data_IF_712279556071
#
_entry.id   IF_712279556071
#
_cell.length_a   1.000
_cell.length_b   1.000
_cell.length_c   1.000
_cell.angle_alpha   90.00
_cell.angle_beta   90.00
_cell.angle_gamma   90.00
#
_symmetry.space_group_name_H-M   'P 1'
#
loop_
_entity.id
_entity.type
_entity.pdbx_description
1 polymer ?
#
# COMPACT_ATOMS: atom_id res chain seq x y z
N UNK A 1 -14.94 28.66 -1.54
CA UNK A 1 -16.53 29.23 -1.06
C UNK A 1 -16.56 29.73 0.12
N UNK A 2 -17.45 31.03 0.08
CA UNK A 2 -17.89 31.42 1.56
C UNK A 2 -18.93 30.66 2.28
N UNK A 3 -18.66 30.29 3.80
CA UNK A 3 -19.74 29.60 4.23
C UNK A 3 -20.68 30.81 4.95
N UNK A 4 -21.57 31.16 4.23
CA UNK A 4 -22.21 32.76 4.59
C UNK A 4 -23.67 32.25 6.02
N UNK A 5 -24.58 33.11 6.55
CA UNK A 5 -25.08 32.72 7.44
C UNK A 5 -26.93 32.10 6.63
N UNK A 6 -26.97 32.69 5.51
CA UNK A 6 -28.18 31.99 4.85
C UNK A 6 -28.25 30.39 4.54
N UNK A 7 -26.91 29.96 4.45
CA UNK A 7 -26.13 28.43 4.86
C UNK A 7 -26.83 27.55 5.89
N UNK A 8 -26.98 28.85 6.98
CA UNK A 8 -27.16 27.64 8.42
C UNK A 8 -27.69 28.54 9.41
N UNK A 9 -29.11 28.55 8.96
CA UNK A 9 -30.18 29.28 9.31
C UNK A 9 -30.93 28.20 10.14
N UNK A 10 -30.66 26.80 10.02
CA UNK A 10 -31.31 26.18 10.44
C UNK A 10 -30.29 25.32 12.40
N UNK A 11 -29.39 26.62 12.06
CA UNK A 11 -27.77 26.73 13.22
C UNK A 11 -28.15 27.71 14.21
N UNK A 12 -29.77 28.87 13.81
CA UNK A 12 -29.50 29.57 14.26
C UNK A 12 -31.18 29.71 15.08
N UNK A 13 -31.98 28.55 15.04
CA UNK A 13 -33.18 28.26 15.28
C UNK A 13 -33.17 28.25 17.01
N UNK A 14 -33.99 28.77 17.96
CA UNK A 14 -33.99 28.86 19.43
C UNK A 14 -34.81 27.16 19.50
N UNK A 15 -34.26 25.92 19.93
CA UNK A 15 -34.91 25.19 20.59
C UNK A 15 -33.95 23.32 19.73
N UNK A 16 -32.88 24.11 18.87
CA UNK A 16 -32.13 22.94 18.24
C UNK A 16 -31.52 21.95 19.39
N UNK A 17 -32.35 20.94 19.28
CA UNK A 17 -31.32 20.08 20.38
C UNK A 17 -29.89 19.55 19.89
N UNK A 18 -29.45 18.82 18.91
CA UNK A 18 -28.05 18.59 18.43
C UNK A 18 -28.03 18.50 16.91
N UNK A 19 -26.82 18.92 16.40
CA UNK A 19 -26.24 18.78 15.00
C UNK A 19 -25.79 17.65 14.94
N UNK A 20 -25.72 16.56 13.85
CA UNK A 20 -25.38 15.22 13.85
C UNK A 20 -24.60 14.92 12.87
N UNK A 21 -23.76 13.82 11.98
CA UNK A 21 -23.20 13.62 10.73
C UNK A 21 -21.91 14.35 11.21
N UNK A 22 -21.07 14.80 11.74
CA UNK A 22 -19.74 14.99 11.48
C UNK A 22 -18.48 14.18 12.38
N UNK A 23 -19.58 13.37 13.25
CA UNK A 23 -18.78 12.82 14.65
C UNK A 23 -18.74 11.15 14.40
N UNK A 24 -18.42 10.79 13.18
CA UNK A 24 -18.04 9.37 13.03
C UNK A 24 -16.21 9.17 13.23
N UNK A 25 -16.25 7.64 13.82
CA UNK A 25 -15.36 7.11 13.71
C UNK A 25 -14.32 6.95 12.51
N UNK A 26 -13.31 7.01 12.26
CA UNK A 26 -12.61 6.90 11.39
C UNK A 26 -11.39 6.19 10.80
N UNK A 27 -11.14 5.36 10.29
CA UNK A 27 -9.78 4.57 9.70
C UNK A 27 -8.89 5.64 9.38
N UNK A 28 -8.02 5.63 10.54
CA UNK A 28 -6.60 6.53 10.26
C UNK A 28 -5.82 5.52 10.19
N UNK A 29 -4.78 6.16 10.03
CA UNK A 29 -2.89 5.99 9.76
C UNK A 29 -3.50 4.11 9.00
N UNK A 30 -4.12 3.57 8.06
CA UNK A 30 -4.29 2.53 7.21
C UNK A 30 -2.95 1.96 5.96
N UNK A 31 -2.64 3.38 5.86
CA UNK A 31 -1.19 4.00 4.77
C UNK A 31 -0.34 3.17 6.05
N UNK A 32 -0.11 3.46 6.85
CA UNK A 32 1.59 3.35 7.92
C UNK A 32 1.35 1.76 7.82
N UNK A 33 0.61 0.74 7.34
CA UNK A 33 0.72 -0.42 7.18
C UNK A 33 0.98 -1.07 5.76
N UNK A 34 1.11 -0.18 4.72
CA UNK A 34 1.80 -0.51 3.26
C UNK A 34 3.17 0.31 3.39
N UNK A 35 3.63 1.76 3.40
CA UNK A 35 4.53 2.35 3.20
C UNK A 35 4.74 2.82 4.69
N UNK A 36 6.51 3.26 4.46
CA UNK A 36 7.18 3.56 5.79
C UNK A 36 7.48 5.19 5.11
N UNK A 37 7.30 5.87 6.26
CA UNK A 37 7.60 7.34 6.32
C UNK A 37 8.82 7.94 6.25
N UNK A 38 9.11 8.72 5.33
CA UNK A 38 10.52 9.74 5.26
C UNK A 38 10.38 11.26 4.95
N UNK A 39 11.44 11.72 5.58
CA UNK A 39 10.85 13.26 5.48
C UNK A 39 12.25 13.88 4.30
N UNK A 40 11.61 14.92 3.63
CA UNK A 40 12.45 15.25 2.83
C UNK A 40 12.44 17.20 2.72
N UNK A 41 13.43 16.95 2.32
CA UNK A 41 13.23 19.19 2.20
C UNK A 41 13.80 19.43 0.79
N UNK A 42 13.41 18.28 -0.13
CA UNK A 42 13.60 18.81 -1.56
C UNK A 42 12.13 18.67 -2.86
N UNK A 43 12.77 19.23 -3.38
CA UNK A 43 11.34 19.18 -4.20
C UNK A 43 10.92 18.03 -5.23
N UNK A 44 12.01 16.96 -5.18
CA UNK A 44 11.86 15.79 -5.51
C UNK A 44 12.99 15.36 -5.28
N UNK A 45 12.50 13.52 -4.97
CA UNK A 45 13.63 12.35 -4.51
C UNK A 45 13.70 11.78 -5.85
N UNK A 46 15.16 11.44 -6.13
CA UNK A 46 15.66 10.34 -7.00
C UNK A 46 16.20 8.83 -6.48
N UNK A 47 16.05 7.90 -6.37
CA UNK A 47 16.56 6.87 -6.24
C UNK A 47 16.85 6.07 -7.27
N UNK A 48 18.18 5.67 -7.73
CA UNK A 48 18.43 4.68 -8.83
C UNK A 48 19.10 3.53 -7.72
N UNK A 49 18.27 2.77 -9.12
CA UNK A 49 19.01 1.02 -8.11
C UNK A 49 20.36 0.30 -8.66
N UNK A 50 21.33 0.25 -7.99
CA UNK A 50 22.65 -0.83 -8.28
C UNK A 50 22.20 -1.98 -8.83
N UNK A 51 22.73 -2.32 -10.17
CA UNK A 51 22.61 -3.96 -10.09
C UNK A 51 23.98 -4.32 -9.46
N UNK A 52 24.11 -5.61 -8.54
CA UNK A 52 25.07 -6.19 -8.31
C UNK A 52 25.91 -6.86 -8.87
N UNK A 53 26.87 -7.74 -8.46
CA UNK A 53 27.84 -8.55 -9.21
C UNK A 53 26.93 -9.91 -9.29
N UNK A 54 27.75 -10.04 -10.26
CA UNK A 54 27.19 -12.06 -10.40
C UNK A 54 27.96 -12.96 -9.83
N UNK A 55 27.55 -14.45 -10.10
CA UNK A 55 28.17 -15.49 -9.66
C UNK A 55 29.62 -15.31 -9.83
N UNK A 56 30.74 -15.56 -8.71
CA UNK A 56 31.82 -15.59 -8.57
C UNK A 56 32.35 -16.88 -9.73
N UNK A 57 33.18 -16.85 -10.73
CA UNK A 57 33.47 -17.89 -11.59
C UNK A 57 34.83 -18.49 -10.61
N UNK A 58 34.96 -19.92 -11.43
CA UNK A 58 35.98 -20.65 -11.38
C UNK A 58 37.77 -20.41 -12.01
N UNK A 59 38.29 -19.59 -11.27
CA UNK A 59 39.70 -19.19 -11.40
C UNK A 59 40.78 -20.52 -11.57
N UNK A 60 40.92 -20.63 -12.96
CA UNK A 60 41.95 -21.34 -13.58
C UNK A 60 43.63 -21.26 -12.80
N UNK A 61 43.86 -21.71 -12.55
CA UNK A 61 45.38 -21.66 -12.36
C UNK A 61 46.19 -21.13 -13.34
N UNK A 62 47.21 -19.89 -12.71
CA UNK A 62 47.91 -19.40 -13.65
C UNK A 62 46.91 -18.00 -14.47
N UNK A 63 45.77 -18.27 -14.46
CA UNK A 63 45.16 -16.71 -15.11
C UNK A 63 44.99 -15.41 -13.87
N UNK A 64 44.43 -14.18 -14.46
CA UNK A 64 43.90 -13.38 -13.83
C UNK A 64 42.60 -13.44 -13.01
N UNK A 65 42.04 -12.71 -12.05
CA UNK A 65 40.82 -12.37 -11.72
C UNK A 65 40.15 -11.65 -12.74
N UNK A 66 39.00 -12.06 -13.10
CA UNK A 66 37.71 -11.84 -13.44
C UNK A 66 36.97 -10.52 -12.89
N UNK A 67 37.26 -9.06 -13.48
CA UNK A 67 36.42 -8.22 -12.80
C UNK A 67 35.20 -8.07 -13.30
N UNK A 68 34.43 -7.69 -12.41
CA UNK A 68 32.81 -7.19 -12.85
C UNK A 68 32.67 -5.80 -12.95
N UNK A 69 31.71 -5.04 -13.43
CA UNK A 69 31.50 -3.56 -13.37
C UNK A 69 29.99 -3.46 -12.91
N UNK A 70 29.77 -2.40 -11.74
CA UNK A 70 28.53 -2.14 -11.40
C UNK A 70 28.00 -1.48 -12.36
N UNK A 71 26.87 -1.25 -12.21
CA UNK A 71 25.94 -0.83 -13.72
C UNK A 71 24.54 -0.42 -12.47
N UNK A 72 24.11 1.01 -13.06
CA UNK A 72 22.92 1.38 -12.77
C UNK A 72 21.66 0.54 -13.39
N UNK A 73 20.42 0.60 -13.02
CA UNK A 73 19.74 -0.10 -13.99
C UNK A 73 18.21 0.72 -14.23
N UNK A 74 17.32 1.05 -13.34
CA UNK A 74 16.39 2.27 -13.23
C UNK A 74 16.60 2.78 -12.40
N UNK A 75 15.35 4.33 -12.51
CA UNK A 75 15.25 5.32 -11.70
C UNK A 75 14.52 5.48 -11.30
N UNK A 76 14.03 5.59 -10.25
CA UNK A 76 12.26 6.00 -9.54
C UNK A 76 12.61 7.30 -9.17
N UNK A 77 12.01 8.33 -9.42
CA UNK A 77 11.34 9.74 -9.47
C UNK A 77 10.22 10.00 -8.72
N UNK A 78 10.28 10.71 -7.29
CA UNK A 78 8.92 10.65 -6.22
C UNK A 78 9.17 12.66 -6.47
N UNK A 79 8.14 13.05 -6.95
CA UNK A 79 7.78 14.44 -6.80
C UNK A 79 6.64 15.08 -5.40
N UNK A 80 6.75 15.70 -4.99
CA UNK A 80 6.11 16.37 -3.32
C UNK A 80 4.68 17.02 -3.94
N UNK A 81 3.49 16.23 -3.79
CA UNK A 81 2.36 16.84 -4.10
C UNK A 81 1.77 17.95 -3.05
N UNK A 82 1.19 19.20 -3.60
CA UNK A 82 0.54 20.14 -1.98
C UNK A 82 -0.74 19.68 -2.00
N UNK A 83 -1.24 19.35 -1.27
CA UNK A 83 -2.68 19.09 -1.03
C UNK A 83 -3.23 20.07 -0.01
N UNK A 84 -4.06 20.80 -0.43
CA UNK A 84 -4.77 21.67 0.70
C UNK A 84 -6.50 21.58 0.50
N UNK A 85 -6.79 21.95 1.53
CA UNK A 85 -8.40 22.02 1.71
C UNK A 85 -8.96 23.39 2.46
N UNK A 86 -9.21 24.54 2.13
CA UNK A 86 -9.64 25.50 3.56
C UNK A 86 -11.43 25.57 3.34
N UNK A 87 -11.69 26.54 4.50
CA UNK A 87 -12.84 26.91 4.44
C UNK A 87 -13.04 28.47 4.99
N UNK A 88 -13.80 29.14 4.40
CA UNK A 88 -13.84 30.47 4.73
C UNK A 88 -15.39 31.10 5.74
N UNK A 89 -15.30 31.62 6.95
CA UNK A 89 -16.85 31.82 7.58
C UNK A 89 -16.64 33.96 7.39
N UNK A 90 -18.24 34.14 7.26
CA UNK A 90 -18.37 35.54 7.10
C UNK A 90 -18.75 35.63 8.39
N UNK A 91 -18.09 37.10 8.95
CA UNK A 91 -17.92 38.02 10.04
C UNK A 91 -19.58 37.79 11.08
N UNK A 92 -20.70 37.98 10.03
CA UNK A 92 -21.93 37.93 10.57
C UNK A 92 -22.67 36.62 10.98
N UNK A 93 -21.79 35.61 10.65
CA UNK A 93 -22.00 33.89 10.59
C UNK A 93 -21.56 33.58 11.97
N UNK A 94 -20.57 33.97 12.34
CA UNK A 94 -19.74 34.30 13.83
C UNK A 94 -20.17 34.74 14.46
N UNK A 95 -20.90 36.59 14.72
CA UNK A 95 -21.29 37.15 15.20
C UNK A 95 -22.99 36.58 15.72
N UNK A 96 -23.24 36.05 14.80
CA UNK A 96 -25.13 36.03 14.80
C UNK A 96 -24.97 34.45 15.20
N UNK A 97 -24.22 33.34 15.42
CA UNK A 97 -24.10 32.23 15.77
C UNK A 97 -24.29 31.83 17.17
N UNK A 98 -25.35 31.70 18.05
CA UNK A 98 -25.79 31.76 19.37
C UNK A 98 -24.36 30.65 20.14
N UNK A 99 -24.28 29.73 18.88
CA UNK A 99 -23.12 28.57 20.22
C UNK A 99 -21.96 28.60 19.23
N UNK A 100 -21.04 28.73 19.97
CA UNK A 100 -20.11 28.84 19.50
C UNK A 100 -18.77 27.66 19.28
N UNK A 101 -19.78 27.12 18.21
CA UNK A 101 -19.00 25.81 17.66
C UNK A 101 -19.31 25.08 16.07
N UNK A 102 -19.68 26.10 15.10
CA UNK A 102 -19.44 26.30 13.97
C UNK A 102 -17.59 26.21 13.31
N UNK A 103 -16.72 26.87 14.06
CA UNK A 103 -15.43 27.17 13.79
C UNK A 103 -14.86 25.65 14.08
N UNK A 104 -15.44 25.16 14.95
CA UNK A 104 -14.47 24.19 15.88
C UNK A 104 -15.29 22.51 15.13
N UNK A 105 -16.65 23.03 14.77
CA UNK A 105 -17.10 21.40 13.60
C UNK A 105 -16.50 21.46 12.54
N UNK A 106 -16.58 22.54 11.39
CA UNK A 106 -15.91 22.63 10.36
C UNK A 106 -14.56 22.73 10.64
N UNK A 107 -13.25 23.20 11.56
CA UNK A 107 -12.01 22.35 11.53
C UNK A 107 -11.81 20.88 11.60
N UNK A 108 -12.59 20.36 12.94
CA UNK A 108 -12.97 18.75 12.76
C UNK A 108 -12.92 18.38 11.60
N UNK A 109 -13.93 18.52 10.48
CA UNK A 109 -14.57 18.41 9.74
C UNK A 109 -13.69 18.31 8.35
N UNK A 110 -12.49 19.36 8.09
CA UNK A 110 -11.50 20.06 7.58
C UNK A 110 -10.08 18.79 7.87
N UNK A 111 -10.11 18.52 8.95
CA UNK A 111 -8.65 17.68 9.44
C UNK A 111 -9.43 16.46 9.16
N UNK A 112 -10.25 15.81 9.22
CA UNK A 112 -11.31 14.21 8.70
C UNK A 112 -11.11 14.48 7.07
N UNK A 113 -11.55 15.92 5.90
CA UNK A 113 -11.05 15.28 5.07
C UNK A 113 -9.49 15.10 4.69
N UNK A 114 -8.80 15.81 4.90
CA UNK A 114 -7.41 16.20 5.12
C UNK A 114 -7.06 14.72 5.21
N UNK A 115 -6.73 14.28 6.05
CA UNK A 115 -6.68 12.70 6.45
C UNK A 115 -7.38 11.60 5.96
N UNK A 116 -8.10 11.92 5.27
CA UNK A 116 -9.19 10.90 4.53
C UNK A 116 -8.35 10.80 3.14
N UNK A 117 -7.50 11.84 2.61
CA UNK A 117 -7.25 12.71 0.94
C UNK A 117 -5.99 11.67 1.68
N UNK A 118 -5.35 11.50 2.73
CA UNK A 118 -4.21 10.86 2.96
C UNK A 118 -4.29 9.21 2.76
N UNK A 119 -5.32 8.84 2.85
CA UNK A 119 -5.24 7.08 3.31
C UNK A 119 -5.52 6.93 1.52
N UNK A 120 -6.98 7.70 1.37
CA UNK A 120 -7.18 7.23 -0.40
C UNK A 120 -6.15 7.62 -1.40
N UNK A 121 -5.21 8.33 -1.26
CA UNK A 121 -3.74 8.90 -2.36
C UNK A 121 -3.16 7.34 -1.63
N UNK A 122 -2.56 7.16 -0.71
CA UNK A 122 -2.06 6.01 -0.29
C UNK A 122 -2.23 4.48 -0.69
N UNK A 123 -3.56 4.53 -0.87
CA UNK A 123 -4.26 3.15 -1.09
C UNK A 123 -4.29 3.07 -2.99
N UNK A 124 -4.53 4.19 -3.89
CA UNK A 124 -4.61 4.80 -4.79
C UNK A 124 -3.11 4.09 -5.36
N UNK A 125 -2.03 3.84 -4.99
CA UNK A 125 -1.01 3.11 -5.29
C UNK A 125 -1.36 1.55 -5.80
N UNK A 126 -1.55 1.08 -4.69
CA UNK A 126 -1.74 -0.14 -4.64
C UNK A 126 -3.41 -0.40 -5.93
N UNK A 127 -3.77 0.38 -5.90
CA UNK A 127 -5.61 0.13 -6.61
C UNK A 127 -4.78 0.82 -8.10
N UNK A 128 -4.00 1.29 -8.13
CA UNK A 128 -3.72 0.87 -9.99
C UNK A 128 -2.46 0.12 -10.18
N UNK A 129 -1.69 -0.42 -8.98
CA UNK A 129 -0.98 -1.41 -9.31
C UNK A 129 -1.11 -2.36 -10.24
N UNK A 130 -2.18 -2.87 -11.02
CA UNK A 130 -1.82 -3.72 -12.10
C UNK A 130 -2.29 -2.93 -13.82
N UNK A 131 -2.02 -1.46 -13.63
CA UNK A 131 -2.57 -0.52 -14.25
C UNK A 131 -1.19 -0.34 -15.43
N UNK A 132 -0.95 -0.47 -16.97
CA UNK A 132 0.29 -0.42 -17.62
C UNK A 132 -0.11 1.31 -17.95
N UNK A 133 -0.75 2.01 -17.69
CA UNK A 133 -0.81 3.53 -17.70
C UNK A 133 -0.16 4.40 -16.45
N UNK A 134 0.37 3.33 -15.60
CA UNK A 134 0.72 3.86 -14.04
C UNK A 134 2.36 3.17 -14.19
N UNK A 135 3.52 4.01 -15.20
CA UNK A 135 4.37 3.00 -15.03
C UNK A 135 5.29 3.65 -13.89
N UNK A 136 5.82 2.56 -13.14
CA UNK A 136 7.32 2.37 -12.08
C UNK A 136 8.45 3.25 -13.08
N UNK A 137 9.62 2.66 -11.95
CA UNK A 137 11.45 3.34 -12.71
C UNK A 137 11.83 2.19 -14.21
N UNK A 138 11.06 1.02 -13.81
CA UNK A 138 11.59 -0.04 -15.77
C UNK A 138 10.49 0.68 -16.61
N UNK A 139 9.63 1.36 -16.10
CA UNK A 139 8.69 1.50 -17.27
C UNK A 139 7.62 0.46 -17.36
N UNK A 140 7.12 -0.27 -16.47
CA UNK A 140 5.97 -1.19 -16.32
C UNK A 140 5.30 -0.76 -15.24
N UNK A 141 4.06 -1.34 -15.37
CA UNK A 141 3.05 -1.00 -14.05
C UNK A 141 3.83 -1.39 -13.13
N UNK A 142 3.35 -1.07 -11.81
CA UNK A 142 3.66 -1.74 -10.32
C UNK A 142 3.91 -2.85 -9.85
N UNK A 143 2.48 -4.11 -10.60
CA UNK A 143 2.66 -5.41 -10.76
C UNK A 143 2.58 -5.76 -12.00
N UNK A 144 3.75 -6.95 -12.35
CA UNK A 144 3.75 -7.17 -13.94
C UNK A 144 4.27 -8.62 -14.02
N UNK A 145 4.22 -9.26 -14.49
CA UNK A 145 4.82 -10.95 -15.22
C UNK A 145 6.17 -10.42 -16.01
N UNK A 146 6.50 -9.13 -16.33
CA UNK A 146 7.74 -8.71 -16.82
C UNK A 146 8.52 -7.52 -16.86
N UNK A 147 9.41 -7.55 -15.16
CA UNK A 147 9.85 -6.46 -15.26
C UNK A 147 11.52 -7.22 -15.87
N UNK A 148 11.62 -6.08 -16.69
CA UNK A 148 13.13 -6.54 -17.13
C UNK A 148 14.54 -6.43 -16.02
N UNK A 149 15.09 -7.27 -15.37
CA UNK A 149 16.49 -7.17 -15.26
C UNK A 149 17.60 -7.19 -15.78
N UNK A 150 18.88 -7.18 -15.03
CA UNK A 150 20.19 -7.66 -15.85
C UNK A 150 20.19 -8.91 -16.28
N UNK A 151 19.49 -9.78 -15.53
CA UNK A 151 19.50 -11.57 -15.85
C UNK A 151 18.33 -11.92 -16.81
N UNK A 152 17.00 -12.12 -16.27
CA UNK A 152 15.92 -12.42 -16.52
C UNK A 152 14.69 -11.84 -16.22
N UNK A 153 13.82 -11.80 -16.95
CA UNK A 153 12.38 -11.10 -16.45
C UNK A 153 12.15 -11.42 -15.54
N UNK A 154 11.71 -10.89 -14.33
CA UNK A 154 11.16 -11.12 -12.87
C UNK A 154 9.53 -10.87 -12.68
N UNK A 155 8.68 -11.58 -11.72
CA UNK A 155 6.91 -11.35 -11.98
C UNK A 155 7.11 -10.97 -10.52
N UNK A 156 6.50 -10.33 -10.34
CA UNK A 156 5.94 -9.86 -8.70
C UNK A 156 3.93 -9.78 -8.74
N UNK A 157 3.44 -10.45 -9.96
CA UNK A 157 2.24 -10.94 -9.94
C UNK A 157 2.06 -12.74 -10.49
N UNK A 158 0.39 -13.25 -10.15
CA UNK A 158 0.24 -14.57 -10.65
C UNK A 158 0.33 -14.55 -12.17
N UNK A 159 0.70 -15.22 -12.87
CA UNK A 159 0.98 -15.18 -14.07
C UNK A 159 -0.78 -15.24 -14.68
N UNK A 160 -1.61 -16.52 -13.80
CA UNK A 160 -2.86 -16.34 -14.22
C UNK A 160 -3.65 -15.78 -12.77
N UNK A 161 -4.29 -14.58 -13.16
CA UNK A 161 -4.99 -13.54 -11.91
C UNK A 161 -5.59 -15.25 -11.07
N UNK A 162 -5.88 -14.58 -10.08
CA UNK A 162 -6.53 -15.92 -8.84
C UNK A 162 -7.11 -14.97 -7.88
N UNK A 163 -8.35 -15.13 -7.62
CA UNK A 163 -9.37 -14.89 -5.91
C UNK A 163 -8.04 -15.47 -5.19
N UNK A 164 -7.77 -14.60 -3.74
CA UNK A 164 -7.24 -15.16 -2.64
C UNK A 164 -8.13 -16.40 -1.97
N UNK A 165 -6.78 -17.77 -1.84
CA UNK A 165 -7.53 -18.86 -1.18
C UNK A 165 -6.36 -19.63 -1.36
N UNK A 166 -6.04 -20.72 -0.60
CA UNK A 166 -5.12 -21.41 0.12
C UNK A 166 -4.22 -21.73 -1.05
N UNK A 167 -4.26 -22.27 -2.46
CA UNK A 167 -3.57 -22.22 -3.47
C UNK A 167 -3.07 -21.03 -4.10
N UNK A 168 -4.00 -20.23 -4.40
CA UNK A 168 -2.98 -19.07 -4.85
C UNK A 168 -2.19 -18.28 -3.96
N UNK A 169 -2.58 -18.52 -2.84
CA UNK A 169 -1.75 -17.55 -1.20
C UNK A 169 -0.70 -18.71 -1.34
N UNK A 170 -0.38 -19.70 -1.37
CA UNK A 170 1.05 -20.82 -1.57
C UNK A 170 1.48 -20.63 -2.37
N UNK A 171 0.79 -20.66 -3.68
CA UNK A 171 1.62 -20.27 -4.99
C UNK A 171 2.64 -18.76 -4.93
N UNK A 172 1.88 -17.63 -4.30
CA UNK A 172 2.37 -16.33 -4.27
C UNK A 172 3.49 -16.47 -2.54
N UNK A 173 3.89 -16.95 -2.40
CA UNK A 173 4.54 -17.52 -1.37
C UNK A 173 6.03 -18.60 -2.00
N UNK A 174 5.89 -19.37 -2.68
CA UNK A 174 6.54 -19.59 -3.33
C UNK A 174 7.25 -18.66 -4.19
N UNK A 175 5.86 -18.07 -5.22
CA UNK A 175 7.30 -16.92 -6.06
C UNK A 175 7.96 -16.13 -5.41
N UNK A 176 7.25 -15.83 -4.06
CA UNK A 176 8.42 -14.59 -3.23
C UNK A 176 9.89 -15.33 -2.53
N UNK A 177 9.43 -16.65 -2.24
CA UNK A 177 10.49 -17.77 -1.89
C UNK A 177 11.63 -17.28 -2.75
N UNK A 178 11.22 -17.59 -4.31
CA UNK A 178 11.73 -17.36 -5.61
C UNK A 178 12.70 -16.52 -6.29
N UNK A 179 12.41 -15.43 -5.90
CA UNK A 179 12.80 -14.14 -6.31
C UNK A 179 14.36 -14.37 -6.20
N UNK A 180 14.79 -13.17 -7.21
CA UNK A 180 16.67 -13.07 -7.09
C UNK A 180 16.46 -11.55 -7.30
N UNK A 181 17.30 -11.48 -6.84
CA UNK A 181 18.39 -10.12 -7.61
C UNK A 181 18.71 -9.85 -9.04
N UNK A 182 18.85 -8.76 -9.19
CA UNK A 182 19.36 -8.38 -10.91
C UNK A 182 20.19 -9.06 -11.72
N UNK A 183 20.84 -9.94 -10.71
CA UNK A 183 21.75 -10.60 -11.89
C UNK A 183 21.84 -11.95 -11.60
N UNK A 184 20.69 -12.38 -11.48
CA UNK A 184 19.70 -13.85 -10.97
C UNK A 184 20.05 -14.51 -10.09
N UNK A 185 20.91 -14.24 -8.41
CA UNK A 185 21.33 -14.62 -7.35
C UNK A 185 19.44 -14.54 -6.52
N UNK A 186 19.80 -16.09 -5.65
CA UNK A 186 18.57 -16.09 -5.11
C UNK A 186 18.75 -15.19 -3.70
N UNK A 187 18.00 -14.35 -3.17
CA UNK A 187 17.58 -13.55 -2.38
C UNK A 187 16.47 -13.97 -1.43
N UNK A 188 16.71 -14.54 0.30
CA UNK A 188 16.04 -14.66 0.69
C UNK A 188 15.08 -14.02 1.21
N UNK A 189 14.44 -13.87 0.07
CA UNK A 189 13.06 -12.88 0.70
C UNK A 189 11.63 -13.44 1.57
N UNK A 190 10.98 -13.22 1.97
CA UNK A 190 9.81 -13.61 2.53
C UNK A 190 8.68 -12.45 2.69
N UNK A 191 7.41 -13.12 2.95
CA UNK A 191 6.50 -12.24 2.54
C UNK A 191 5.76 -12.35 4.21
N UNK A 192 6.26 -11.21 4.63
CA UNK A 192 5.85 -10.80 6.28
C UNK A 192 3.86 -10.33 6.27
N UNK A 193 3.69 -9.82 5.03
CA UNK A 193 2.11 -8.84 6.02
C UNK A 193 0.78 -8.82 4.40
N UNK A 194 -0.07 -9.39 4.61
CA UNK A 194 -1.19 -9.89 4.23
C UNK A 194 -2.12 -8.46 3.75
N UNK A 195 -1.96 -7.59 2.45
CA UNK A 195 -2.85 -6.56 2.58
C UNK A 195 -4.34 -6.80 1.85
N UNK A 196 -5.41 -6.58 2.11
CA UNK A 196 -6.76 -7.16 1.76
C UNK A 196 -8.16 -6.29 1.63
N UNK A 197 -8.61 -5.74 1.04
CA UNK A 197 -9.62 -5.43 1.13
C UNK A 197 -10.75 -5.42 2.11
N UNK A 198 -11.88 -5.05 2.56
CA UNK A 198 -13.10 -5.72 3.60
C UNK A 198 -13.48 -6.42 3.32
N UNK A 199 -14.00 -6.80 1.98
CA UNK A 199 -14.63 -8.33 1.35
C UNK A 199 -13.77 -9.57 1.32
N UNK A 200 -12.09 -9.39 2.00
CA UNK A 200 -11.28 -9.98 1.90
C UNK A 200 -11.47 -10.95 2.88
N UNK A 201 -11.84 -9.90 4.22
CA UNK A 201 -11.57 -10.27 5.37
C UNK A 201 -11.93 -11.68 6.50
N UNK A 202 -13.37 -12.24 5.83
CA UNK A 202 -13.79 -13.53 6.35
C UNK A 202 -12.50 -14.55 5.60
N UNK A 203 -12.12 -14.51 4.29
CA UNK A 203 -11.75 -15.39 3.93
C UNK A 203 -9.85 -15.61 4.24
N UNK A 204 -9.28 -14.66 4.50
CA UNK A 204 -7.94 -14.14 4.90
C UNK A 204 -8.33 -14.36 6.44
N UNK A 205 -9.29 -14.53 7.53
CA UNK A 205 -8.99 -14.80 8.79
C UNK A 205 -9.42 -16.53 8.84
N UNK A 206 -10.36 -17.37 7.79
CA UNK A 206 -9.81 -18.52 7.73
C UNK A 206 -8.53 -19.28 7.43
N UNK A 207 -8.21 -18.76 6.22
CA UNK A 207 -6.91 -19.14 5.66
C UNK A 207 -6.03 -19.07 6.50
N UNK A 208 -5.66 -17.68 7.90
CA UNK A 208 -4.66 -17.60 8.37
C UNK A 208 -4.73 -17.98 10.21
N UNK A 209 -6.54 -18.48 10.32
CA UNK A 209 -6.31 -18.69 11.68
C UNK A 209 -7.16 -19.95 11.88
N UNK A 210 -7.62 -20.90 10.84
CA UNK A 210 -8.01 -22.06 10.80
C UNK A 210 -6.35 -22.95 10.84
N UNK A 211 -7.28 -24.16 11.95
CA UNK A 211 -6.47 -24.97 12.58
C UNK A 211 -6.40 -26.50 11.40
N UNK A 212 -7.18 -26.71 10.59
CA UNK A 212 -7.26 -27.20 9.68
C UNK A 212 -7.21 -26.58 7.96
N UNK A 213 -7.22 -27.20 6.66
CA UNK A 213 -7.99 -26.88 6.19
C UNK A 213 -8.96 -26.56 5.68
N UNK A 214 -9.49 -25.06 5.24
CA UNK A 214 -10.92 -24.82 5.16
C UNK A 214 -11.72 -25.10 3.54
N UNK A 215 -12.83 -25.42 3.82
CA UNK A 215 -13.25 -26.23 2.30
C UNK A 215 -13.44 -27.48 2.35
N UNK A 216 -12.42 -28.15 2.88
CA UNK A 216 -12.04 -29.95 2.44
C UNK A 216 -13.01 -30.71 3.81
N UNK A 217 -13.41 -32.16 3.32
CA UNK A 217 -13.53 -32.78 4.53
C UNK A 217 -12.22 -33.36 5.03
N UNK A 218 -11.18 -32.99 4.65
CA UNK A 218 -10.07 -33.82 5.39
C UNK A 218 -9.50 -32.89 6.01
N UNK A 219 -9.17 -33.31 7.48
CA UNK A 219 -8.61 -32.97 8.43
C UNK A 219 -7.00 -32.61 8.26
N UNK A 220 -6.89 -32.50 7.04
CA UNK A 220 -5.40 -31.98 6.84
C UNK A 220 -5.04 -30.87 7.68
N UNK A 221 -3.77 -30.70 7.84
CA UNK A 221 -3.16 -29.28 8.72
C UNK A 221 -3.00 -28.47 7.43
N UNK A 222 -3.76 -26.80 8.16
CA UNK A 222 -3.33 -25.71 7.47
C UNK A 222 -1.94 -25.52 7.61
N UNK A 223 -0.94 -25.43 6.86
CA UNK A 223 0.23 -25.38 5.80
C UNK A 223 0.68 -23.71 6.33
N UNK A 224 0.08 -23.33 5.97
CA UNK A 224 -0.08 -21.16 6.07
C UNK A 224 0.40 -21.06 7.94
N UNK A 225 -0.76 -21.75 8.07
CA UNK A 225 -0.22 -21.11 9.82
C UNK A 225 0.80 -22.29 10.79
N UNK A 226 0.86 -23.25 10.12
CA UNK A 226 1.52 -24.51 10.48
C UNK A 226 3.01 -23.84 10.38
N UNK A 227 3.71 -23.02 9.62
CA UNK A 227 5.09 -23.59 8.92
C UNK A 227 5.32 -21.70 9.35
N UNK A 228 4.01 -21.16 10.27
CA UNK A 228 4.52 -19.42 10.46
C UNK A 228 4.37 -18.91 8.68
N UNK A 229 3.51 -18.84 8.53
CA UNK A 229 3.81 -18.21 7.01
C UNK A 229 3.45 -16.34 6.86
N UNK A 230 4.13 -15.80 6.49
CA UNK A 230 3.20 -14.28 6.75
C UNK A 230 3.06 -13.98 8.58
N UNK A 231 4.12 -13.57 9.29
CA UNK A 231 4.43 -13.67 10.64
C UNK A 231 3.54 -12.36 10.67
N UNK A 232 3.20 -11.06 10.10
CA UNK A 232 2.51 -9.92 10.41
C UNK A 232 1.03 -10.51 10.70
N UNK A 233 0.76 -11.56 9.96
CA UNK A 233 -0.98 -11.74 9.61
C UNK A 233 -1.40 -10.98 8.43
N UNK A 234 -2.25 -10.71 8.32
CA UNK A 234 -3.27 -9.48 7.03
C UNK A 234 -3.60 -8.52 7.94
N UNK A 235 -3.91 -7.53 7.29
CA UNK A 235 -4.37 -5.81 7.34
C UNK A 235 -5.43 -5.69 6.38
N UNK A 236 -6.92 -5.20 7.00
CA UNK A 236 -7.74 -4.95 6.46
C UNK A 236 -7.63 -3.21 5.65
N UNK A 237 -7.57 -2.90 4.42
CA UNK A 237 -7.58 -1.91 4.17
C UNK A 237 -8.90 -1.09 3.45
N UNK A 238 -9.47 -0.11 3.65
CA UNK A 238 -10.80 0.19 3.59
C UNK A 238 -11.28 1.60 2.26
N UNK A 239 -9.64 1.55 1.91
CA UNK A 239 -9.80 2.49 0.63
C UNK A 239 -9.05 1.59 0.04
N UNK A 240 -8.68 0.49 -0.31
CA UNK A 240 -8.93 -0.32 -1.66
C UNK A 240 -10.28 -0.40 -2.27
N UNK A 241 -10.42 -0.07 -3.56
CA UNK A 241 -11.30 0.12 -4.80
C UNK A 241 -11.86 -1.51 -5.54
N UNK A 242 -10.79 -2.50 -5.43
CA UNK A 242 -11.13 -3.41 -5.84
C UNK A 242 -11.36 -4.88 -4.79
N UNK A 243 -12.32 -5.19 -4.72
CA UNK A 243 -12.61 -6.22 -3.66
C UNK A 243 -12.10 -7.67 -3.63
N UNK A 244 -11.80 -8.20 -4.93
CA UNK A 244 -10.67 -9.45 -4.85
C UNK A 244 -9.11 -9.20 -4.95
N UNK A 245 -8.72 -7.90 -5.00
CA UNK A 245 -7.36 -8.00 -5.47
C UNK A 245 -6.88 -8.06 -3.34
N UNK A 246 -5.71 -8.73 -3.92
CA UNK A 246 -4.86 -9.13 -2.35
C UNK A 246 -3.30 -9.17 -2.58
N UNK A 247 -2.26 -8.47 -1.78
CA UNK A 247 -1.18 -8.22 -1.89
C UNK A 247 -0.33 -8.66 -0.98
N UNK A 248 1.00 -9.00 -1.30
CA UNK A 248 2.06 -9.68 -0.04
C UNK A 248 2.88 -8.47 -0.03
N UNK A 249 3.38 -8.05 0.94
CA UNK A 249 4.72 -7.03 1.63
C UNK A 249 5.48 -7.75 1.91
N UNK A 250 6.59 -7.62 1.15
CA UNK A 250 7.99 -8.73 1.75
C UNK A 250 8.60 -7.62 2.83
N UNK A 251 9.87 -8.43 3.36
CA UNK A 251 10.93 -8.10 3.91
C UNK A 251 12.37 -7.06 2.73
N UNK A 252 11.68 -7.53 1.91
CA UNK A 252 12.48 -6.42 1.08
C UNK A 252 12.72 -4.90 1.33
N UNK A 253 14.36 -4.78 1.41
CA UNK A 253 14.55 -2.96 1.43
C UNK A 253 14.17 -2.24 0.46
N UNK A 254 13.57 -1.29 0.95
CA UNK A 254 12.81 -0.17 -0.13
C UNK A 254 12.14 -1.05 -1.38
N UNK A 255 11.41 -2.20 -0.86
CA UNK A 255 10.54 -3.14 -2.01
C UNK A 255 9.13 -2.42 -2.61
N UNK A 256 9.02 -1.47 -2.20
CA UNK A 256 7.69 -0.38 -3.17
C UNK A 256 8.44 1.12 -3.21
N UNK A 257 9.51 0.85 -3.82
CA UNK A 257 10.04 2.34 -3.97
C UNK A 257 10.44 1.95 -5.77
#
# INVERSE_FOLDING_TARGET
MVISRMQLVKELEPGLNALFGLEYDRYENQHTEIFDNESSDRAFEEEVMLGGFGNAEVKPEGSGVTYEDAQETFTARYTHETVALAFALTEEAVEDNLYDKISTRYTKALARSMANTKQVKAANILNRGFNSSYLGGDAKELLATDHTTLGADQKNELTTAADLNETSLEQALIDVAGMKDERGLKIALRAMKMIIPVNLQFVAERLMKSAGRVGTADNDINAIKSMGMVPQGYVINNFLTDTDAWFLKTDAPNGLK
#
